data_IF_717334588698
#
_entry.id   IF_717334588698
#
_cell.length_a   1.000
_cell.length_b   1.000
_cell.length_c   1.000
_cell.angle_alpha   90.00
_cell.angle_beta   90.00
_cell.angle_gamma   90.00
#
_symmetry.space_group_name_H-M   'P 1'
#
loop_
_entity.id
_entity.type
_entity.pdbx_description
1 polymer ?
#
# COMPACT_ATOMS: atom_id res chain seq x y z
N UNK A 1 27.85 23.40 12.40
CA UNK A 1 26.62 22.25 12.12
C UNK A 1 27.11 22.45 10.66
N UNK A 2 26.98 21.07 10.43
CA UNK A 2 27.10 19.48 10.18
C UNK A 2 27.24 18.83 9.00
N UNK A 3 28.57 18.77 8.44
CA UNK A 3 28.99 18.63 6.72
C UNK A 3 28.79 16.47 7.12
N UNK A 4 28.88 16.19 8.24
CA UNK A 4 28.72 14.36 8.88
C UNK A 4 27.23 14.13 8.28
N UNK A 5 26.24 14.65 8.71
CA UNK A 5 24.92 14.56 8.11
C UNK A 5 24.72 14.45 6.48
N UNK A 6 25.14 15.44 5.99
CA UNK A 6 25.33 14.74 4.53
C UNK A 6 25.69 13.83 3.88
N UNK A 7 27.12 13.87 4.20
CA UNK A 7 27.92 12.39 3.95
C UNK A 7 27.51 10.91 4.50
N UNK A 8 26.32 10.56 5.49
CA UNK A 8 25.90 9.65 6.42
C UNK A 8 24.57 9.26 5.23
N UNK A 9 23.66 10.22 5.12
CA UNK A 9 22.37 10.47 3.95
C UNK A 9 23.13 10.00 2.72
N UNK A 10 23.89 10.23 1.33
CA UNK A 10 24.33 10.06 0.62
C UNK A 10 24.92 8.94 0.69
N UNK A 11 25.85 8.21 1.83
CA UNK A 11 26.40 7.05 1.87
C UNK A 11 24.88 5.96 2.09
N UNK A 12 24.17 6.16 2.84
CA UNK A 12 22.93 5.64 2.84
C UNK A 12 21.97 5.06 1.73
N UNK A 13 21.97 6.59 0.77
CA UNK A 13 21.09 5.87 -0.43
C UNK A 13 22.02 5.82 -1.29
N UNK A 14 22.70 5.43 -1.79
CA UNK A 14 24.16 4.88 -2.28
C UNK A 14 23.96 3.39 -1.90
N UNK A 15 24.56 2.86 -0.21
CA UNK A 15 24.13 1.79 -0.47
C UNK A 15 22.95 1.05 -1.10
N UNK A 16 21.51 1.67 -0.32
CA UNK A 16 20.52 1.03 -1.11
C UNK A 16 20.28 1.47 -2.26
N UNK A 17 20.84 2.26 -3.19
CA UNK A 17 20.55 2.55 -3.98
C UNK A 17 19.38 1.71 -5.21
N UNK A 18 19.30 0.65 -5.52
CA UNK A 18 18.24 -0.20 -5.49
C UNK A 18 17.08 -0.87 -5.52
N UNK A 19 17.38 -0.68 -4.07
CA UNK A 19 15.88 -0.85 -3.52
C UNK A 19 15.03 0.66 -3.86
N UNK A 20 15.72 1.94 -3.24
CA UNK A 20 15.39 2.74 -4.06
C UNK A 20 14.68 3.15 -5.53
N UNK A 21 15.56 2.04 -6.81
CA UNK A 21 14.68 2.24 -7.91
C UNK A 21 13.99 1.46 -8.12
N UNK A 22 14.19 0.08 -7.20
CA UNK A 22 12.91 -0.58 -7.67
C UNK A 22 11.71 0.20 -6.99
N UNK A 23 11.62 1.08 -5.78
CA UNK A 23 10.20 1.52 -4.96
C UNK A 23 10.11 2.72 -6.62
N UNK A 24 10.95 3.64 -7.08
CA UNK A 24 10.82 4.80 -7.84
C UNK A 24 9.99 4.10 -9.05
N UNK A 25 10.66 2.75 -9.88
CA UNK A 25 10.12 2.11 -10.83
C UNK A 25 8.50 1.76 -10.74
N UNK A 26 8.02 0.75 -9.45
CA UNK A 26 7.21 1.02 -8.94
C UNK A 26 5.70 1.86 -8.57
N UNK A 27 6.34 3.01 -7.93
CA UNK A 27 5.90 4.41 -7.64
C UNK A 27 5.42 5.05 -9.14
N UNK A 28 6.15 4.85 -9.87
CA UNK A 28 6.04 5.34 -11.38
C UNK A 28 4.63 4.75 -12.22
N UNK A 29 4.76 3.10 -12.05
CA UNK A 29 3.76 2.19 -12.55
C UNK A 29 2.68 2.28 -11.98
N UNK A 30 2.67 2.36 -10.38
CA UNK A 30 1.51 2.02 -9.68
C UNK A 30 0.79 3.02 -9.69
N UNK A 31 1.38 4.34 -9.51
CA UNK A 31 0.82 5.93 -9.75
C UNK A 31 -0.73 5.83 -9.46
N UNK A 32 -1.98 5.90 -9.15
CA UNK A 32 -2.93 5.82 -9.14
C UNK A 32 -3.90 7.28 -10.13
N UNK A 33 -4.43 7.14 -11.04
CA UNK A 33 -4.62 8.01 -11.49
C UNK A 33 -5.65 8.79 -10.72
N UNK A 34 -5.39 10.37 -10.93
CA UNK A 34 -5.92 11.44 -10.14
C UNK A 34 -7.62 11.63 -10.15
N UNK A 35 -7.86 11.42 -11.64
CA UNK A 35 -9.46 11.60 -11.61
C UNK A 35 -10.07 10.42 -11.46
N UNK A 36 -9.54 9.61 -10.49
CA UNK A 36 -10.66 8.73 -10.42
C UNK A 36 -10.77 7.38 -11.79
N UNK A 37 -10.00 7.59 -12.55
CA UNK A 37 -10.63 6.45 -14.10
C UNK A 37 -9.94 5.34 -13.24
N UNK A 38 -10.71 4.86 -12.45
CA UNK A 38 -10.22 3.38 -12.35
C UNK A 38 -11.08 2.54 -13.39
N UNK A 39 -10.22 1.76 -14.41
CA UNK A 39 -10.87 0.10 -14.97
C UNK A 39 -12.00 0.23 -14.06
N UNK A 40 -11.77 0.11 -12.71
CA UNK A 40 -12.05 -0.87 -11.47
C UNK A 40 -13.30 -0.01 -10.30
N UNK A 41 -13.63 1.51 -11.13
CA UNK A 41 -14.87 2.16 -10.43
C UNK A 41 -15.98 1.45 -10.26
N UNK A 42 -16.14 0.51 -9.22
CA UNK A 42 -16.75 -0.32 -9.07
C UNK A 42 -17.71 0.40 -7.62
N UNK A 43 -18.69 0.27 -7.60
CA UNK A 43 -19.40 0.83 -6.41
C UNK A 43 -19.12 0.32 -5.66
N UNK A 44 -18.30 -0.71 -4.89
CA UNK A 44 -17.42 -0.82 -3.45
C UNK A 44 -16.70 0.22 -3.28
N UNK A 45 -15.81 1.13 -4.14
CA UNK A 45 -14.97 2.20 -4.01
C UNK A 45 -15.79 3.12 -3.04
N UNK A 46 -17.05 3.23 -3.96
CA UNK A 46 -17.55 4.95 -3.34
C UNK A 46 -18.80 3.84 -2.21
N UNK A 47 -18.84 2.91 -1.77
CA UNK A 47 -19.16 2.02 -0.60
C UNK A 47 -18.67 2.49 0.48
N UNK A 48 -17.19 2.23 0.14
CA UNK A 48 -15.98 2.93 1.14
C UNK A 48 -15.80 4.12 1.44
N UNK A 49 -15.64 4.97 0.47
CA UNK A 49 -15.92 6.30 1.22
C UNK A 49 -17.03 6.61 1.76
N UNK A 50 -18.32 6.31 1.65
CA UNK A 50 -19.42 6.66 2.23
C UNK A 50 -19.40 5.72 3.72
N UNK A 51 -18.69 4.72 4.10
CA UNK A 51 -18.45 4.53 5.45
C UNK A 51 -17.52 5.47 5.98
N UNK A 52 -16.24 5.81 5.56
CA UNK A 52 -15.49 6.57 5.71
C UNK A 52 -16.31 8.03 6.13
N UNK A 53 -16.57 8.36 5.50
CA UNK A 53 -17.64 9.66 5.83
C UNK A 53 -18.22 9.36 7.04
N UNK A 54 -19.28 8.28 6.79
CA UNK A 54 -20.05 8.43 8.22
C UNK A 54 -19.49 8.08 9.40
N UNK A 55 -18.27 7.50 9.54
CA UNK A 55 -17.04 7.72 10.69
C UNK A 55 -16.74 8.70 10.80
N UNK A 56 -16.51 9.99 9.89
CA UNK A 56 -15.82 11.35 10.08
C UNK A 56 -16.90 12.02 10.49
N UNK A 57 -18.03 11.55 10.51
CA UNK A 57 -19.30 12.56 10.68
C UNK A 57 -19.98 11.83 12.49
N UNK A 58 -19.43 11.24 13.28
CA UNK A 58 -19.05 10.40 14.45
C UNK A 58 -19.51 8.89 14.38
N UNK A 59 -19.91 8.16 13.34
CA UNK A 59 -20.04 6.95 13.63
C UNK A 59 -19.09 5.73 14.08
N UNK A 60 -19.13 5.39 14.52
CA UNK A 60 -18.30 3.95 15.51
C UNK A 60 -18.46 2.68 14.62
N UNK A 61 -17.60 2.61 13.67
CA UNK A 61 -17.91 1.06 12.42
C UNK A 61 -17.29 0.16 13.66
N UNK A 62 -17.89 -0.93 14.10
CA UNK A 62 -17.49 -2.19 14.60
C UNK A 62 -18.04 -3.47 13.61
N UNK A 63 -18.44 -3.29 12.14
CA UNK A 63 -18.82 -4.66 11.44
C UNK A 63 -18.44 -3.82 9.94
N UNK A 64 -17.87 -5.11 9.21
CA UNK A 64 -18.54 -4.21 7.89
C UNK A 64 -18.61 -4.54 6.92
N UNK A 65 -18.88 -4.43 5.65
CA UNK A 65 -19.63 -4.68 4.66
C UNK A 65 -20.05 -6.17 4.81
N UNK A 66 -21.04 -6.67 3.97
CA UNK A 66 -21.07 -8.18 3.66
C UNK A 66 -20.51 -8.39 2.39
N UNK A 67 -20.39 -10.01 2.48
CA UNK A 67 -19.74 -10.68 1.22
C UNK A 67 -20.68 -10.71 0.37
N UNK A 68 -20.48 -10.57 -0.99
CA UNK A 68 -21.33 -10.75 -2.12
C UNK A 68 -22.08 -12.00 -2.13
N UNK A 69 -21.00 -13.26 -1.42
CA UNK A 69 -20.80 -14.76 -1.73
C UNK A 69 -22.14 -14.95 -0.19
N UNK A 70 -22.46 -13.54 0.86
CA UNK A 70 -23.59 -14.16 1.75
C UNK A 70 -22.66 -15.03 3.08
N UNK A 71 -23.30 -14.94 4.03
CA UNK A 71 -22.78 -15.80 5.34
C UNK A 71 -21.98 -15.35 5.68
N UNK A 72 -21.28 -14.42 5.54
CA UNK A 72 -20.61 -13.51 6.38
C UNK A 72 -20.23 -11.73 6.28
N UNK A 73 -19.82 -10.65 7.42
CA UNK A 73 -19.50 -10.21 7.00
C UNK A 73 -17.84 -9.89 6.94
N UNK A 74 -17.14 -8.74 6.43
CA UNK A 74 -15.62 -8.25 7.02
C UNK A 74 -15.29 -7.63 7.93
N UNK A 75 -14.26 -7.90 8.45
CA UNK A 75 -13.57 -7.04 9.48
C UNK A 75 -13.77 -5.33 9.16
N UNK A 76 -13.63 -4.51 10.44
CA UNK A 76 -14.36 -3.17 10.14
C UNK A 76 -12.58 -2.53 10.24
N UNK A 77 -11.77 -3.03 10.09
CA UNK A 77 -10.13 -2.60 10.57
C UNK A 77 -9.71 -1.86 9.28
N UNK A 78 -9.99 -2.54 7.94
CA UNK A 78 -10.23 -2.10 6.94
C UNK A 78 -10.44 -0.58 6.68
N UNK A 79 -11.59 -0.28 7.04
CA UNK A 79 -11.93 1.19 7.07
C UNK A 79 -11.38 2.09 7.85
N UNK A 80 -10.68 1.79 9.20
CA UNK A 80 -10.01 2.64 10.20
C UNK A 80 -8.41 2.79 9.50
N UNK A 81 -8.32 1.80 8.25
CA UNK A 81 -6.77 1.84 7.87
C UNK A 81 -7.11 3.06 6.52
N UNK A 82 -8.03 2.96 5.91
CA UNK A 82 -8.57 3.81 5.03
C UNK A 82 -8.95 5.56 5.82
N UNK A 83 -8.99 5.38 7.07
CA UNK A 83 -9.49 6.71 7.62
C UNK A 83 -8.93 7.88 6.94
N UNK A 84 -7.52 7.67 7.29
CA UNK A 84 -6.74 8.61 7.88
C UNK A 84 -6.68 9.48 6.37
N UNK A 85 -6.49 8.24 5.13
CA UNK A 85 -5.89 9.02 3.74
C UNK A 85 -7.42 9.30 3.25
N UNK A 86 -8.10 9.27 3.40
CA UNK A 86 -9.31 9.57 2.62
C UNK A 86 -9.87 10.60 3.47
N UNK A 87 -9.61 11.01 4.54
CA UNK A 87 -10.05 12.40 4.70
C UNK A 87 -9.06 13.17 4.61
N UNK A 88 -7.71 13.13 5.24
CA UNK A 88 -6.70 14.36 4.51
C UNK A 88 -6.71 14.34 2.89
N UNK A 89 -7.22 13.33 1.82
CA UNK A 89 -7.44 13.74 0.47
C UNK A 89 -8.86 14.12 0.16
N UNK A 90 -9.87 14.44 1.06
CA UNK A 90 -11.22 15.20 0.82
C UNK A 90 -12.19 13.99 0.25
N UNK A 91 -12.29 12.86 0.82
CA UNK A 91 -12.95 11.77 0.39
C UNK A 91 -13.36 11.35 -0.96
N UNK A 92 -12.28 11.22 -1.91
CA UNK A 92 -12.30 11.13 -3.25
C UNK A 92 -11.75 9.57 -3.29
N UNK A 93 -12.14 8.75 -4.51
CA UNK A 93 -11.37 7.71 -4.87
C UNK A 93 -10.01 6.84 -4.94
N UNK A 94 -9.34 8.24 -5.25
CA UNK A 94 -8.42 8.60 -5.32
C UNK A 94 -7.70 7.87 -3.69
N UNK A 95 -8.32 8.40 -2.78
CA UNK A 95 -8.24 8.46 -1.68
C UNK A 95 -7.68 6.61 -1.48
N UNK A 96 -8.10 5.70 -1.52
CA UNK A 96 -8.03 4.46 -1.24
C UNK A 96 -7.15 3.94 -2.01
N UNK A 97 -6.61 4.13 -3.40
CA UNK A 97 -5.36 3.57 -4.52
C UNK A 97 -4.35 4.36 -3.68
N UNK A 98 -4.14 5.42 -3.06
CA UNK A 98 -3.46 5.82 -2.65
C UNK A 98 -2.71 5.17 -1.34
N UNK A 99 -3.77 4.37 -0.65
CA UNK A 99 -3.88 3.83 0.60
C UNK A 99 -3.04 2.48 0.54
N UNK A 100 -3.78 1.72 -0.77
CA UNK A 100 -3.42 1.00 -1.55
C UNK A 100 -1.95 0.75 -1.42
N UNK A 101 -1.38 2.21 -2.78
CA UNK A 101 -0.10 2.23 -3.39
C UNK A 101 1.12 2.23 -1.76
N UNK A 102 0.57 2.60 -0.81
CA UNK A 102 1.33 3.43 0.45
C UNK A 102 1.90 1.85 0.86
N UNK A 103 0.49 1.16 0.82
CA UNK A 103 1.20 -0.49 2.06
C UNK A 103 1.69 -1.19 0.88
N UNK A 104 1.54 -1.21 -1.07
CA UNK A 104 2.16 -1.76 -1.31
C UNK A 104 4.14 -1.89 -1.33
N UNK A 105 4.15 -0.30 -1.52
CA UNK A 105 5.57 0.06 -1.13
C UNK A 105 5.93 -0.46 0.04
N UNK A 106 5.48 -0.07 1.23
CA UNK A 106 5.83 -0.62 2.55
C UNK A 106 6.10 -2.36 2.23
N UNK A 107 5.13 -3.19 1.95
CA UNK A 107 5.30 -4.66 1.45
C UNK A 107 6.77 -5.12 0.57
N UNK A 108 6.78 -3.82 -0.75
CA UNK A 108 8.34 -4.13 -0.99
C UNK A 108 9.59 -3.84 -0.33
N UNK A 109 9.33 -3.15 0.56
CA UNK A 109 10.72 -3.08 1.35
C UNK A 109 10.34 -4.23 2.49
N UNK A 110 9.52 -4.53 2.92
CA UNK A 110 9.43 -5.84 4.35
C UNK A 110 9.90 -7.06 3.46
N UNK A 111 9.44 -7.19 2.10
CA UNK A 111 9.60 -8.12 1.39
C UNK A 111 11.46 -8.01 1.40
N UNK A 112 11.99 -7.08 0.93
CA UNK A 112 13.57 -7.06 1.06
C UNK A 112 14.36 -7.43 2.44
N UNK A 113 13.64 -6.95 3.20
CA UNK A 113 13.82 -7.29 4.83
C UNK A 113 14.05 -9.09 5.26
N UNK A 114 12.79 -9.81 4.58
CA UNK A 114 12.21 -10.84 5.38
C UNK A 114 12.91 -11.77 3.79
N UNK A 115 13.07 -11.36 2.55
CA UNK A 115 14.26 -12.50 1.78
C UNK A 115 15.20 -12.16 2.34
N UNK A 116 15.67 -10.83 2.83
CA UNK A 116 17.56 -10.88 3.10
C UNK A 116 17.37 -11.97 4.55
N UNK A 117 16.67 -11.67 5.30
CA UNK A 117 16.90 -12.87 6.47
C UNK A 117 16.72 -14.20 6.33
N UNK A 118 16.01 -14.77 5.45
CA UNK A 118 15.68 -16.39 5.72
C UNK A 118 16.82 -16.77 4.63
N UNK A 119 17.18 -15.91 3.63
CA UNK A 119 18.53 -16.26 2.52
C UNK A 119 19.84 -15.85 3.04
N UNK A 120 19.63 -14.64 3.62
CA UNK A 120 21.62 -14.32 4.22
C UNK A 120 22.09 -13.64 2.69
N UNK A 121 21.26 -13.40 1.51
CA UNK A 121 22.16 -12.76 0.64
C UNK A 121 21.00 -11.61 0.08
N UNK A 122 21.60 -10.55 0.08
CA UNK A 122 21.02 -9.21 -0.25
C UNK A 122 21.32 -9.00 -1.76
N UNK A 123 21.39 -9.97 -2.68
CA UNK A 123 21.47 -9.75 -4.41
C UNK A 123 19.95 -10.46 -4.19
N UNK A 124 20.18 -11.72 -3.78
CA UNK A 124 18.54 -12.37 -4.02
C UNK A 124 17.28 -11.39 -3.79
N UNK A 125 17.60 -10.50 -2.08
CA UNK A 125 16.65 -9.88 -1.44
C UNK A 125 15.75 -8.87 -2.85
N UNK A 126 16.82 -8.27 -3.14
CA UNK A 126 17.16 -7.08 -3.91
C UNK A 126 16.41 -7.24 -5.47
N UNK A 127 17.00 -8.59 -6.11
CA UNK A 127 16.11 -9.35 -7.46
C UNK A 127 14.65 -9.51 -6.91
N UNK A 128 14.33 -9.96 -5.74
CA UNK A 128 13.18 -10.78 -5.41
C UNK A 128 12.24 -9.22 -5.27
N UNK A 129 12.04 -8.83 -5.27
CA UNK A 129 11.95 -7.06 -4.49
C UNK A 129 11.64 -6.22 -6.19
N UNK A 130 13.09 -6.33 -6.82
CA UNK A 130 12.30 -5.77 -8.41
C UNK A 130 11.55 -6.63 -9.48
N UNK A 131 11.85 -7.81 -9.43
CA UNK A 131 10.40 -8.83 -9.55
C UNK A 131 9.08 -8.29 -9.68
N UNK A 132 9.41 -8.32 -7.53
CA UNK A 132 7.67 -7.71 -7.95
C UNK A 132 7.45 -6.82 -7.78
N UNK A 133 8.29 -5.58 -7.78
CA UNK A 133 8.23 -4.03 -8.28
C UNK A 133 7.72 -3.83 -9.62
N UNK A 134 7.71 -5.19 -10.43
CA UNK A 134 7.63 -4.84 -11.79
C UNK A 134 6.48 -5.52 -12.21
N UNK A 135 6.01 -6.70 -11.41
CA UNK A 135 5.23 -7.67 -11.84
C UNK A 135 3.54 -7.05 -11.97
N UNK A 136 3.17 -7.16 -13.02
CA UNK A 136 1.85 -6.21 -13.54
C UNK A 136 0.44 -7.06 -12.44
N UNK A 137 1.10 -7.94 -11.38
CA UNK A 137 0.04 -8.14 -10.51
C UNK A 137 0.11 -7.10 -8.98
N UNK A 138 1.08 -6.60 -8.85
CA UNK A 138 1.78 -5.90 -7.89
C UNK A 138 1.35 -4.42 -8.17
N UNK A 139 1.26 -4.07 -9.05
CA UNK A 139 0.70 -2.65 -10.03
C UNK A 139 -0.68 -2.62 -10.17
N UNK A 140 -1.73 -3.45 -10.91
CA UNK A 140 -2.70 -3.53 -10.64
C UNK A 140 -3.39 -3.78 -9.12
N UNK A 141 -3.06 -4.38 -7.91
CA UNK A 141 -3.24 -4.50 -7.00
C UNK A 141 -2.94 -3.14 -6.27
N UNK A 142 -2.00 -2.46 -6.26
CA UNK A 142 -1.52 -0.94 -5.96
C UNK A 142 -2.57 0.11 -6.03
N UNK A 143 -3.33 0.51 -7.87
CA UNK A 143 -3.78 1.04 -8.58
C UNK A 143 -5.49 1.26 -8.16
N UNK A 144 -5.64 0.63 -6.99
CA UNK A 144 -7.17 0.29 -6.74
C UNK A 144 -6.87 0.13 -5.16
N UNK A 145 -7.93 0.41 -4.24
CA UNK A 145 -8.14 0.08 -2.78
C UNK A 145 -9.19 -0.72 -2.82
N UNK A 146 -8.46 -1.99 -1.97
CA UNK A 146 -9.64 -2.90 -1.65
C UNK A 146 -9.23 -3.59 -0.43
N UNK A 147 -9.91 -4.61 0.67
CA UNK A 147 -9.62 -4.90 2.10
C UNK A 147 -8.27 -6.07 2.05
N UNK A 148 -8.41 -6.89 0.65
CA UNK A 148 -7.18 -7.65 0.29
C UNK A 148 -5.47 -7.25 0.28
N UNK A 149 -5.86 -6.05 -0.06
CA UNK A 149 -4.49 -5.54 -0.67
C UNK A 149 -3.50 -5.44 0.41
N UNK A 150 -4.12 -5.22 1.44
CA UNK A 150 -3.19 -4.67 3.08
C UNK A 150 -2.84 -5.97 3.54
N UNK A 151 -3.30 -7.43 3.19
CA UNK A 151 -3.10 -8.49 3.72
C UNK A 151 -1.47 -8.79 3.18
N UNK A 152 -0.86 -8.53 2.14
CA UNK A 152 0.66 -8.95 2.30
C UNK A 152 1.20 -8.22 2.83
N UNK A 153 1.27 -6.64 3.28
CA UNK A 153 2.15 -5.73 4.25
C UNK A 153 2.09 -6.59 5.40
N UNK A 154 0.74 -7.03 6.28
CA UNK A 154 0.59 -7.18 7.11
C UNK A 154 1.04 -9.00 7.79
N UNK A 155 1.01 -9.65 6.71
CA UNK A 155 1.48 -10.68 6.51
C UNK A 155 3.15 -11.03 6.84
N UNK A 156 3.77 -10.21 6.44
CA UNK A 156 5.17 -9.71 6.46
C UNK A 156 6.16 -9.29 7.56
N UNK A 157 4.63 -8.63 9.12
CA UNK A 157 4.97 -8.61 9.95
C UNK A 157 5.06 -9.59 11.28
N UNK A 158 5.28 -10.85 10.64
CA UNK A 158 4.91 -11.94 11.64
C UNK A 158 6.54 -12.74 11.14
N UNK A 159 7.47 -11.79 10.59
CA UNK A 159 8.55 -12.65 10.27
C UNK A 159 9.65 -11.90 10.27
#
# INVERSE_FOLDING_TARGET
MNSDWGRRLVGFFRKHSFLFLALAVFFVLAFPDLEGKSTYATYELYRDIAVVQSMYDGEIILQGHPSMFGGFHFGPAYYYLLYPFVVVTGFKVFSLALASLIFFLATIVFSCIVVKEWWGDKTLALAAVFIMATSMFTIQFARYGSNPNFIPFFALLFF
#
